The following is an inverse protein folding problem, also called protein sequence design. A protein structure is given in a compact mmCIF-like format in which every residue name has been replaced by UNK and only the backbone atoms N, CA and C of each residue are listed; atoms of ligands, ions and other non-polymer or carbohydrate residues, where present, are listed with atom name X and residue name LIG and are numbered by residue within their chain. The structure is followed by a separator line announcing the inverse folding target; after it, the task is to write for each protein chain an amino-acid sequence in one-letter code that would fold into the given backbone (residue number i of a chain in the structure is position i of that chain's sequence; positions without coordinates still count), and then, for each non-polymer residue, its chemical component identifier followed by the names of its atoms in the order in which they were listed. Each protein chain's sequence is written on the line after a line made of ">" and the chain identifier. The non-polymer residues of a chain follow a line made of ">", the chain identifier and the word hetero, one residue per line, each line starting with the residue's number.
data_IF_296847677334
#
_entry.id   IF_296847677334
#
_cell.length_a   1.000
_cell.length_b   1.000
_cell.length_c   1.000
_cell.angle_alpha   90.00
_cell.angle_beta   90.00
_cell.angle_gamma   90.00
#
_symmetry.space_group_name_H-M   'P 1'
#
loop_
_entity.id
_entity.type
_entity.pdbx_description
1 polymer ?
#
# COMPACT_ATOMS: atom_id res chain seq x y z
N UNK A 1 16.13 22.22 11.20
CA UNK A 1 17.05 22.05 10.48
C UNK A 1 16.94 23.57 9.00
N UNK A 2 15.90 23.58 8.30
CA UNK A 2 15.53 24.67 7.39
C UNK A 2 15.46 25.65 7.85
N UNK A 3 16.01 26.57 9.43
CA UNK A 3 15.55 27.70 9.58
C UNK A 3 17.34 28.19 9.90
N UNK A 4 17.99 27.23 10.34
CA UNK A 4 19.56 27.26 10.14
C UNK A 4 20.05 27.38 8.76
N UNK A 5 20.00 26.42 7.64
CA UNK A 5 19.95 26.37 6.50
C UNK A 5 20.06 27.79 6.10
N UNK A 6 18.53 28.53 6.16
CA UNK A 6 18.14 29.71 5.56
C UNK A 6 19.28 30.78 6.15
N UNK A 7 19.44 31.17 7.65
CA UNK A 7 20.44 31.27 8.20
C UNK A 7 22.13 31.93 8.11
N UNK A 8 22.15 30.44 7.23
CA UNK A 8 23.50 30.22 6.59
C UNK A 8 23.32 30.54 4.90
N UNK A 9 22.13 31.34 4.95
CA UNK A 9 22.56 31.80 3.10
C UNK A 9 22.49 30.94 2.17
N UNK A 10 21.80 29.48 2.43
CA UNK A 10 21.41 28.54 1.46
C UNK A 10 20.65 28.99 0.38
N UNK A 11 20.66 28.59 -1.00
CA UNK A 11 19.56 28.98 -1.47
C UNK A 11 18.64 28.01 -1.68
N UNK A 12 17.50 28.08 -1.57
CA UNK A 12 15.88 27.69 -1.29
C UNK A 12 15.82 25.65 -2.18
N UNK A 13 16.32 25.92 -3.61
CA UNK A 13 16.44 24.86 -4.16
C UNK A 13 17.51 23.68 -3.56
N UNK A 14 18.57 24.10 -3.15
CA UNK A 14 19.73 23.55 -2.17
C UNK A 14 19.03 22.69 -0.87
N UNK A 15 18.04 23.48 -0.48
CA UNK A 15 17.62 23.31 0.87
C UNK A 15 16.73 22.37 0.62
N UNK A 16 15.83 22.29 -0.44
CA UNK A 16 14.84 21.24 -0.88
C UNK A 16 15.17 20.13 -1.11
N UNK A 17 16.04 20.27 -2.32
CA UNK A 17 17.01 18.84 -3.30
C UNK A 17 17.98 17.94 -2.17
N UNK A 18 18.52 18.99 -1.50
CA UNK A 18 19.70 18.51 -0.61
C UNK A 18 19.21 17.78 1.18
N UNK A 19 18.29 18.69 1.44
CA UNK A 19 17.94 18.37 2.76
C UNK A 19 16.36 17.90 3.15
N UNK A 20 15.50 18.75 2.10
CA UNK A 20 13.96 18.26 2.43
C UNK A 20 13.98 16.91 1.77
N UNK A 21 13.88 16.52 0.57
CA UNK A 21 13.60 15.70 -0.18
C UNK A 21 14.52 14.53 0.17
N UNK A 22 15.58 14.12 0.79
CA UNK A 22 16.13 13.16 1.17
C UNK A 22 15.65 12.77 2.45
N UNK A 23 15.27 13.50 3.26
CA UNK A 23 14.76 13.55 4.86
C UNK A 23 13.10 12.72 4.56
N UNK A 24 12.44 13.28 3.27
CA UNK A 24 10.92 12.86 3.22
C UNK A 24 10.35 11.71 2.26
N UNK A 25 11.42 11.48 1.59
CA UNK A 25 11.05 10.28 1.12
C UNK A 25 10.80 9.31 1.86
N UNK A 26 11.82 8.92 2.87
CA UNK A 26 11.87 7.76 3.98
C UNK A 26 10.66 7.22 4.11
N UNK A 27 9.37 8.63 5.10
CA UNK A 27 8.22 8.44 5.46
C UNK A 27 7.33 8.11 3.96
N UNK A 28 7.51 9.07 3.04
CA UNK A 28 6.78 8.64 1.48
C UNK A 28 6.72 7.21 1.21
N UNK A 29 8.25 6.30 1.12
CA UNK A 29 8.10 5.23 0.16
C UNK A 29 7.59 4.45 1.37
N UNK A 30 7.42 4.62 2.94
CA UNK A 30 6.67 3.70 3.95
C UNK A 30 5.22 3.94 3.68
N UNK A 31 4.72 4.84 3.51
CA UNK A 31 3.38 5.01 3.12
C UNK A 31 2.79 4.63 2.07
N UNK A 32 3.40 4.52 1.07
CA UNK A 32 2.84 4.35 -0.53
C UNK A 32 3.03 2.42 -0.58
N UNK A 33 3.99 2.14 0.42
CA UNK A 33 4.00 0.94 0.23
C UNK A 33 2.54 0.65 1.40
N UNK A 34 2.11 0.71 1.83
CA UNK A 34 1.06 0.43 2.87
C UNK A 34 -0.27 1.15 2.36
N UNK A 35 -0.30 1.89 1.11
CA UNK A 35 -1.17 2.55 0.15
C UNK A 35 -1.25 1.16 -0.63
N UNK A 36 -0.43 0.38 -1.20
CA UNK A 36 -0.40 -0.47 -2.22
C UNK A 36 -1.78 -1.62 -1.63
N UNK A 37 -1.65 -1.75 -0.56
CA UNK A 37 -2.42 -3.10 0.13
C UNK A 37 -3.77 -2.22 0.39
N UNK A 38 -4.28 -0.80 0.51
CA UNK A 38 -5.47 -0.34 0.91
C UNK A 38 -5.95 -0.49 -0.62
N UNK A 39 -5.18 0.14 -2.07
CA UNK A 39 -5.97 0.14 -3.06
C UNK A 39 -6.62 -1.28 -3.57
N UNK A 40 -5.54 -2.43 -3.36
CA UNK A 40 -6.13 -3.84 -3.37
C UNK A 40 -7.30 -4.16 -2.83
N UNK A 41 -7.66 -3.56 -1.55
CA UNK A 41 -8.76 -3.84 -0.98
C UNK A 41 -9.73 -2.80 -1.81
N UNK A 42 -9.50 -1.59 -1.77
CA UNK A 42 -10.61 -1.20 -2.06
C UNK A 42 -11.14 -1.51 -3.35
N UNK A 43 -10.14 -1.63 -4.31
CA UNK A 43 -10.46 -2.27 -6.00
C UNK A 43 -10.65 -3.69 -6.04
N UNK A 44 -11.01 -4.40 -5.19
CA UNK A 44 -11.78 -6.15 -4.98
C UNK A 44 -12.75 -5.14 -4.12
N UNK A 45 -13.37 -4.46 -3.08
CA UNK A 45 -14.31 -4.67 -2.97
C UNK A 45 -15.21 -3.75 -4.09
N UNK A 46 -14.77 -2.88 -4.33
CA UNK A 46 -15.60 -2.19 -6.13
C UNK A 46 -15.81 -3.25 -6.97
N UNK A 47 -14.99 -4.37 -7.38
CA UNK A 47 -15.44 -5.36 -8.14
C UNK A 47 -16.59 -6.49 -7.86
N UNK A 48 -15.96 -6.46 -6.36
CA UNK A 48 -17.30 -7.26 -5.52
C UNK A 48 -18.54 -6.83 -6.00
N UNK A 49 -18.66 -5.69 -5.58
CA UNK A 49 -19.82 -4.30 -5.60
C UNK A 49 -20.29 -4.53 -7.12
N UNK A 50 -19.20 -4.89 -7.91
CA UNK A 50 -19.66 -4.29 -9.44
C UNK A 50 -19.59 -3.54 -10.40
N UNK A 51 -18.84 -2.61 -9.87
CA UNK A 51 -17.83 -1.27 -10.20
C UNK A 51 -16.69 -1.59 -10.63
N UNK A 52 -16.20 -2.98 -10.50
CA UNK A 52 -14.71 -3.27 -10.95
C UNK A 52 -14.59 -3.75 -12.48
N UNK A 53 -13.65 -3.91 -12.71
CA UNK A 53 -13.31 -4.02 -14.26
C UNK A 53 -14.54 -5.66 -14.89
N UNK A 54 -14.99 -5.32 -16.02
CA UNK A 54 -16.08 -5.80 -16.89
C UNK A 54 -15.38 -6.90 -16.95
N UNK A 55 -16.19 -8.40 -17.30
CA UNK A 55 -15.96 -9.43 -17.71
C UNK A 55 -15.51 -9.05 -19.49
N UNK A 56 -14.64 -10.10 -19.82
CA UNK A 56 -14.09 -11.22 -20.21
C UNK A 56 -13.48 -11.46 -19.18
N UNK A 57 -12.18 -10.18 -18.40
CA UNK A 57 -11.27 -10.14 -17.52
C UNK A 57 -11.65 -10.67 -16.16
N UNK A 58 -11.07 -11.74 -15.71
CA UNK A 58 -10.99 -12.15 -14.19
C UNK A 58 -10.12 -11.44 -12.91
N UNK A 59 -11.08 -10.41 -12.23
CA UNK A 59 -10.25 -9.84 -11.17
C UNK A 59 -11.09 -10.85 -9.66
N UNK A 60 -10.39 -10.55 -8.73
CA UNK A 60 -10.38 -11.36 -7.46
C UNK A 60 -11.36 -11.01 -6.88
N UNK A 61 -11.71 -9.44 -6.68
CA UNK A 61 -13.39 -8.92 -6.33
C UNK A 61 -14.55 -9.66 -7.40
N UNK A 62 -14.62 -9.69 -8.81
CA UNK A 62 -15.32 -10.40 -9.48
C UNK A 62 -15.54 -12.03 -9.24
N UNK A 63 -14.41 -12.30 -9.74
CA UNK A 63 -14.15 -14.29 -9.13
C UNK A 63 -15.08 -14.14 -8.03
N UNK A 64 -15.15 -13.19 -6.36
CA UNK A 64 -15.63 -13.40 -5.35
C UNK A 64 -17.39 -12.84 -5.57
N UNK A 65 -17.50 -12.00 -6.25
CA UNK A 65 -19.25 -12.08 -6.72
C UNK A 65 -19.93 -12.89 -7.61
N UNK A 66 -19.30 -13.12 -8.07
CA UNK A 66 -19.89 -14.93 -9.10
C UNK A 66 -19.77 -15.96 -7.88
N UNK A 67 -19.36 -15.83 -7.54
CA UNK A 67 -18.90 -17.14 -6.07
C UNK A 67 -19.82 -17.08 -5.00
N UNK A 68 -20.66 -16.08 -4.77
CA UNK A 68 -21.35 -15.71 -4.23
C UNK A 68 -22.80 -16.73 -4.58
N UNK A 69 -23.35 -16.65 -5.65
CA UNK A 69 -24.08 -18.33 -6.07
C UNK A 69 -23.98 -19.42 -5.59
N UNK A 70 -22.65 -19.89 -5.71
CA UNK A 70 -21.95 -20.82 -5.48
C UNK A 70 -21.67 -21.67 -4.37
N UNK A 71 -21.89 -20.40 -3.11
CA UNK A 71 -21.16 -20.91 -1.97
C UNK A 71 -21.35 -22.41 -1.36
N UNK A 72 -22.83 -22.72 -1.87
CA UNK A 72 -23.49 -24.35 -0.77
C UNK A 72 -23.04 -25.12 -2.12
N UNK A 73 -22.83 -25.04 -3.41
CA UNK A 73 -22.14 -26.28 -4.21
C UNK A 73 -20.55 -26.36 -4.77
N UNK A 74 -20.30 -24.52 -4.81
CA UNK A 74 -18.50 -24.74 -4.90
C UNK A 74 -18.25 -23.63 -3.97
N UNK A 75 -17.67 -23.98 -2.61
CA UNK A 75 -17.21 -22.76 -1.55
C UNK A 75 -16.04 -22.40 -2.50
N UNK A 76 -15.28 -23.17 -2.66
CA UNK A 76 -13.64 -22.83 -3.46
C UNK A 76 -13.66 -21.67 -3.93
N UNK A 77 -14.74 -21.62 -4.59
CA UNK A 77 -14.59 -20.47 -6.09
C UNK A 77 -14.74 -19.01 -5.20
N UNK A 78 -15.56 -19.08 -3.88
CA UNK A 78 -15.27 -17.85 -3.16
C UNK A 78 -14.26 -17.66 -1.80
N UNK A 79 -13.91 -19.07 -1.14
CA UNK A 79 -12.47 -19.09 -0.41
C UNK A 79 -11.54 -18.89 -1.28
N UNK A 80 -10.82 -19.34 -2.52
CA UNK A 80 -9.84 -19.01 -2.90
C UNK A 80 -9.24 -17.88 -3.02
N UNK A 81 -10.16 -16.91 -3.85
CA UNK A 81 -9.74 -15.53 -4.08
C UNK A 81 -9.79 -14.43 -2.36
N UNK A 82 -10.51 -14.75 -2.05
CA UNK A 82 -10.82 -14.35 -0.40
C UNK A 82 -9.42 -14.34 0.46
N UNK A 83 -8.91 -15.81 0.26
CA UNK A 83 -7.56 -16.29 0.92
C UNK A 83 -6.53 -15.62 0.33
N UNK A 84 -6.12 -15.39 -1.34
CA UNK A 84 -5.31 -14.88 -1.94
C UNK A 84 -5.12 -13.23 -2.00
N UNK A 85 -6.36 -12.38 -1.59
CA UNK A 85 -6.36 -10.87 -1.11
C UNK A 85 -6.15 -11.02 0.47
N UNK A 86 -5.88 -11.77 1.17
CA UNK A 86 -5.44 -11.26 2.63
C UNK A 86 -4.53 -11.81 2.57
N UNK A 87 -3.46 -13.11 1.95
CA UNK A 87 -2.19 -13.13 2.16
C UNK A 87 -1.46 -11.71 1.50
N UNK A 88 -1.70 -11.75 0.05
CA UNK A 88 -0.93 -10.59 -0.20
C UNK A 88 -1.40 -9.02 0.84
N UNK A 89 -2.35 -8.50 1.22
CA UNK A 89 -2.88 -7.53 1.43
C UNK A 89 -1.88 -7.59 3.39
N UNK A 90 -1.86 -8.75 3.41
CA UNK A 90 -0.76 -8.98 4.57
C UNK A 90 0.32 -8.91 4.30
N UNK A 91 1.15 -9.32 3.06
CA UNK A 91 2.79 -9.22 3.03
C UNK A 91 2.66 -7.82 2.32
N UNK A 92 2.23 -7.35 1.51
CA UNK A 92 2.39 -5.69 1.84
C UNK A 92 2.37 -5.20 3.38
N UNK A 93 1.23 -4.94 3.66
CA UNK A 93 1.42 -4.21 5.28
C UNK A 93 2.85 -4.65 6.09
N UNK A 94 3.14 -5.79 6.13
CA UNK A 94 4.31 -6.63 6.52
C UNK A 94 5.87 -5.73 6.25
N UNK A 95 5.46 -5.95 4.86
CA UNK A 95 6.71 -5.09 3.96
C UNK A 95 6.73 -3.68 4.69
N UNK A 96 5.58 -3.09 4.55
CA UNK A 96 5.62 -1.74 5.05
C UNK A 96 5.85 -1.23 6.59
N UNK A 97 5.86 -2.11 7.29
CA UNK A 97 6.14 -2.33 8.68
C UNK A 97 7.63 -2.61 8.79
N UNK A 98 8.07 -3.27 8.16
CA UNK A 98 9.50 -3.55 7.93
C UNK A 98 10.22 -2.22 7.67
N UNK A 99 9.51 -1.57 6.16
CA UNK A 99 10.16 -0.83 6.33
C UNK A 99 9.98 0.83 6.60
N UNK A 100 9.34 0.89 7.42
CA UNK A 100 8.87 1.59 8.48
C UNK A 100 10.35 1.53 9.84
N UNK A 101 9.86 0.33 9.90
CA UNK A 101 11.19 -0.13 11.10
C UNK A 101 12.31 0.05 10.61
N UNK A 102 12.76 -0.07 9.59
CA UNK A 102 14.90 -0.03 8.78
C UNK A 102 14.27 1.40 8.77
N UNK A 103 13.20 2.39 8.68
CA UNK A 103 13.96 3.64 7.78
C UNK A 103 13.86 4.60 9.36
N UNK A 104 13.59 3.64 10.67
CA UNK A 104 13.03 4.76 11.76
C UNK A 104 14.43 4.88 12.05
N UNK A 105 15.31 5.73 12.47
CA UNK A 105 16.01 6.63 13.21
C UNK A 105 16.23 6.58 14.32
N UNK A 106 15.17 6.16 14.99
CA UNK A 106 15.00 5.97 16.58
C UNK A 106 15.94 4.54 17.31
N UNK A 107 15.63 3.55 16.29
CA UNK A 107 16.30 1.93 16.81
C UNK A 107 17.81 2.04 17.00
N UNK A 108 18.45 3.19 16.52
CA UNK A 108 19.97 3.38 16.44
C UNK A 108 21.02 3.73 17.32
N UNK A 109 20.05 4.44 18.39
CA UNK A 109 20.54 5.31 19.68
C UNK A 109 20.52 4.06 21.04
N UNK A 110 20.78 3.05 20.88
CA UNK A 110 20.91 2.36 22.41
C UNK A 110 22.40 1.75 21.82
#
# INVERSE_FOLDING_TARGET
>A
FVVAAKALGLPDRRIIFRHMLPNALSPVLVSATISVADAILTESALSFLGFGVQPPYATWGNILSDGKGFIFDAPWLFFIPGVAILIVVLAFNLVGEGMREALNPKLRSR
#
